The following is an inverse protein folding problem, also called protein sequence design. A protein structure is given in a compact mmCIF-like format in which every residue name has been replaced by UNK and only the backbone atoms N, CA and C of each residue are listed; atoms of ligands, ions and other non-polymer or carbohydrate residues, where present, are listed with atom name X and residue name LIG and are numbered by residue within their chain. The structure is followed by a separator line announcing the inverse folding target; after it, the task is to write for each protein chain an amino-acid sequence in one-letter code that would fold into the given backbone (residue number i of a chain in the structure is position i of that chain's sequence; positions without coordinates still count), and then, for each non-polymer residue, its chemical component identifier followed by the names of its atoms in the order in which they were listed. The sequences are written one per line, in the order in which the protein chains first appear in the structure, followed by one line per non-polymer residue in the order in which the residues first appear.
data_IF_827900817079
#
_entry.id   IF_827900817079
#
_cell.length_a   1.000
_cell.length_b   1.000
_cell.length_c   1.000
_cell.angle_alpha   90.00
_cell.angle_beta   90.00
_cell.angle_gamma   90.00
#
_symmetry.space_group_name_H-M   'P 1'
#
loop_
_entity.id
_entity.type
_entity.pdbx_description
1 polymer ?
#
# COMPACT_ATOMS: atom_id res chain seq x y z
N UNK A 1 -74.34 35.91 9.83
CA UNK A 1 -72.75 36.44 9.14
C UNK A 1 -71.52 36.08 10.00
N UNK A 2 -71.44 34.69 9.05
CA UNK A 2 -69.78 34.29 9.11
C UNK A 2 -68.59 34.65 8.62
N UNK A 3 -67.74 35.09 8.83
CA UNK A 3 -66.27 35.20 7.92
C UNK A 3 -65.67 33.74 8.25
N UNK A 4 -65.61 33.30 7.26
CA UNK A 4 -64.28 32.00 7.54
C UNK A 4 -62.86 32.75 6.81
N UNK A 5 -61.99 32.52 7.60
CA UNK A 5 -60.71 33.11 7.59
C UNK A 5 -60.02 32.15 7.34
N UNK A 6 -59.18 32.13 5.87
CA UNK A 6 -58.33 30.71 5.09
C UNK A 6 -57.02 31.21 5.65
N UNK A 7 -56.20 30.54 6.33
CA UNK A 7 -54.98 30.18 6.60
C UNK A 7 -54.31 29.48 5.78
N UNK A 8 -52.96 29.97 4.61
CA UNK A 8 -52.43 29.69 4.11
C UNK A 8 -51.03 29.03 4.38
N UNK A 9 -51.01 27.73 4.92
CA UNK A 9 -49.64 27.33 5.42
C UNK A 9 -48.52 27.11 4.47
N UNK A 10 -48.00 27.94 4.34
CA UNK A 10 -46.27 28.02 3.42
C UNK A 10 -45.25 27.12 3.73
N UNK A 11 -45.24 26.04 3.35
CA UNK A 11 -44.23 24.81 3.68
C UNK A 11 -43.12 25.47 3.26
N UNK A 12 -41.83 25.40 3.99
CA UNK A 12 -40.57 26.17 3.32
C UNK A 12 -40.16 24.54 3.52
N UNK A 13 -39.61 23.94 2.13
CA UNK A 13 -38.96 22.99 2.33
C UNK A 13 -37.56 22.85 2.55
N UNK A 14 -36.90 23.14 3.10
CA UNK A 14 -35.13 22.76 3.46
C UNK A 14 -34.86 21.63 2.99
N UNK A 15 -34.20 21.87 1.45
CA UNK A 15 -33.25 21.24 0.54
C UNK A 15 -32.27 21.13 1.43
N UNK A 16 -31.57 19.82 2.22
CA UNK A 16 -30.55 20.09 3.16
C UNK A 16 -29.33 18.78 1.86
N UNK A 17 -28.49 20.42 1.32
CA UNK A 17 -27.02 19.95 0.70
C UNK A 17 -26.19 19.07 1.68
N UNK A 18 -26.21 17.95 1.59
CA UNK A 18 -25.16 16.82 1.60
C UNK A 18 -24.30 17.34 0.99
N UNK A 19 -23.59 18.12 1.34
CA UNK A 19 -21.62 18.35 1.36
C UNK A 19 -21.27 17.11 0.87
N UNK A 20 -21.14 16.24 0.10
CA UNK A 20 -20.33 14.80 0.44
C UNK A 20 -18.92 15.30 0.58
N UNK A 21 -18.36 15.65 1.91
CA UNK A 21 -16.88 15.86 2.22
C UNK A 21 -15.94 14.87 2.01
N UNK A 22 -15.24 15.31 0.15
CA UNK A 22 -14.38 14.19 0.02
C UNK A 22 -13.26 14.27 0.70
N UNK A 23 -12.43 13.66 1.31
CA UNK A 23 -11.66 13.10 2.31
C UNK A 23 -10.14 13.06 1.62
N UNK A 24 -9.79 14.47 1.91
CA UNK A 24 -8.31 14.58 0.84
C UNK A 24 -7.09 14.17 2.02
N UNK A 25 -6.33 13.18 1.37
CA UNK A 25 -5.22 12.63 2.29
C UNK A 25 -4.32 13.77 2.23
N UNK A 26 -3.49 14.19 3.44
CA UNK A 26 -2.55 15.13 3.10
C UNK A 26 -1.34 13.64 3.27
N UNK A 27 -0.48 14.35 2.46
CA UNK A 27 0.70 13.47 2.27
C UNK A 27 2.11 14.62 2.57
N UNK A 28 3.03 14.09 4.03
CA UNK A 28 4.08 14.78 4.53
C UNK A 28 5.48 14.31 4.09
N UNK A 29 6.06 14.43 3.01
CA UNK A 29 7.77 14.10 2.47
C UNK A 29 8.48 14.40 3.49
N UNK A 30 9.59 14.08 4.06
CA UNK A 30 10.45 14.02 4.89
C UNK A 30 12.05 13.18 4.54
N UNK A 31 12.61 14.17 3.77
CA UNK A 31 13.91 13.68 3.48
C UNK A 31 13.53 13.51 1.86
N UNK A 32 14.45 14.46 1.26
CA UNK A 32 14.63 14.54 -0.46
C UNK A 32 16.27 13.76 -0.57
N UNK A 33 16.46 13.15 -1.36
CA UNK A 33 17.86 12.39 -1.54
C UNK A 33 18.69 13.82 -2.78
N UNK A 34 19.62 13.75 -2.39
CA UNK A 34 20.55 15.08 -3.07
C UNK A 34 20.91 14.97 -4.27
N UNK A 35 20.59 13.78 -5.02
CA UNK A 35 21.00 13.65 -6.72
C UNK A 35 18.96 13.28 -7.03
N UNK A 36 18.05 14.56 -6.79
CA UNK A 36 16.87 14.06 -7.46
C UNK A 36 17.07 14.00 -9.05
N UNK A 37 16.03 13.70 -10.08
CA UNK A 37 16.06 13.95 -11.41
C UNK A 37 14.92 14.68 -11.27
N UNK A 38 15.48 16.50 -12.32
CA UNK A 38 14.77 17.03 -12.33
C UNK A 38 13.52 17.15 -13.46
N UNK A 39 12.66 16.88 -13.31
CA UNK A 39 11.35 16.10 -14.19
C UNK A 39 10.49 17.29 -14.38
N UNK A 40 9.87 17.91 -15.58
CA UNK A 40 9.12 18.95 -15.85
C UNK A 40 7.58 18.04 -16.18
N UNK A 41 6.52 18.44 -15.64
CA UNK A 41 5.35 17.71 -15.79
C UNK A 41 4.63 18.98 -16.37
N UNK A 42 4.03 19.18 -17.92
CA UNK A 42 2.87 19.81 -18.29
C UNK A 42 1.45 19.93 -18.09
N UNK A 43 0.46 20.65 -17.94
CA UNK A 43 -0.69 19.75 -17.92
C UNK A 43 -0.75 19.45 -19.59
N UNK A 44 -1.60 18.40 -19.68
CA UNK A 44 -2.00 17.59 -21.29
C UNK A 44 -2.94 18.88 -21.41
N UNK A 45 -2.75 18.72 -23.15
CA UNK A 45 -3.73 19.06 -23.87
C UNK A 45 -5.03 18.64 -24.25
N UNK A 46 -6.08 19.31 -24.13
CA UNK A 46 -7.54 18.97 -24.39
C UNK A 46 -8.57 19.12 -23.06
N UNK A 47 -8.94 18.33 -22.54
CA UNK A 47 -10.03 18.64 -21.23
C UNK A 47 -9.10 19.04 -19.80
N UNK A 48 -9.24 20.16 -20.07
CA UNK A 48 -8.68 21.18 -18.80
C UNK A 48 -8.58 20.58 -17.39
N UNK A 49 -9.86 19.90 -17.10
CA UNK A 49 -10.02 19.13 -15.88
C UNK A 49 -9.35 17.88 -15.85
N UNK A 50 -9.73 17.16 -16.83
CA UNK A 50 -8.65 15.62 -16.79
C UNK A 50 -7.48 15.87 -16.44
N UNK A 51 -6.92 16.60 -18.07
CA UNK A 51 -5.10 17.51 -17.92
C UNK A 51 -4.39 17.65 -16.27
N UNK A 52 -5.43 18.60 -15.38
CA UNK A 52 -5.04 18.85 -14.36
C UNK A 52 -4.80 17.55 -13.51
N UNK A 53 -5.93 16.81 -12.94
CA UNK A 53 -6.19 15.88 -12.44
C UNK A 53 -4.93 14.49 -12.42
N UNK A 54 -4.88 14.71 -13.97
CA UNK A 54 -3.63 13.23 -14.60
C UNK A 54 -2.33 13.92 -13.66
N UNK A 55 -1.98 15.22 -14.24
CA UNK A 55 -0.57 15.88 -14.06
C UNK A 55 -0.30 15.45 -12.73
N UNK A 56 -1.31 16.33 -12.01
CA UNK A 56 -1.16 16.11 -10.12
C UNK A 56 -1.13 14.59 -9.76
N UNK A 57 -1.40 14.05 -10.21
CA UNK A 57 -1.03 12.36 -9.74
C UNK A 57 -0.09 12.56 -10.39
N UNK A 58 0.22 12.29 -11.53
CA UNK A 58 2.03 12.08 -11.57
C UNK A 58 2.75 13.00 -10.92
N UNK A 59 2.70 13.79 -10.50
CA UNK A 59 3.47 14.93 -9.69
C UNK A 59 3.84 14.29 -8.03
N UNK A 60 2.16 14.40 -7.38
CA UNK A 60 2.10 13.36 -6.83
C UNK A 60 3.02 11.86 -6.37
N UNK A 61 2.89 11.16 -7.14
CA UNK A 61 3.78 10.09 -7.50
C UNK A 61 5.32 10.26 -7.34
N UNK A 62 5.59 10.88 -8.38
CA UNK A 62 7.37 11.01 -8.35
C UNK A 62 7.47 11.46 -7.64
N UNK A 63 7.12 12.64 -6.89
CA UNK A 63 7.80 12.82 -5.57
C UNK A 63 7.74 12.44 -3.96
N UNK A 64 6.71 11.73 -4.36
CA UNK A 64 6.26 10.51 -3.08
C UNK A 64 7.71 9.46 -3.66
N UNK A 65 8.20 9.25 -4.74
CA UNK A 65 9.50 8.15 -4.76
C UNK A 65 10.54 8.91 -3.59
N UNK A 66 10.32 10.16 -3.79
CA UNK A 66 11.92 10.83 -3.22
C UNK A 66 13.06 11.31 -4.30
N UNK A 67 12.87 10.22 -5.31
CA UNK A 67 14.10 10.36 -6.87
C UNK A 67 13.69 11.39 -6.99
N UNK A 68 12.53 12.28 -7.09
CA UNK A 68 12.29 13.35 -8.55
C UNK A 68 12.40 14.62 -7.40
N UNK A 69 12.74 15.53 -8.53
CA UNK A 69 12.20 17.12 -7.88
C UNK A 69 11.23 17.67 -9.51
N UNK A 70 10.35 18.26 -9.14
CA UNK A 70 9.20 19.30 -9.87
C UNK A 70 10.35 20.55 -10.72
N UNK A 71 9.93 20.24 -11.67
CA UNK A 71 10.15 21.76 -12.42
C UNK A 71 9.04 22.67 -12.99
N UNK A 72 8.78 23.48 -12.46
CA UNK A 72 8.36 24.66 -12.98
C UNK A 72 7.83 25.29 -14.26
N UNK A 73 6.92 24.58 -14.72
CA UNK A 73 6.56 25.24 -16.43
C UNK A 73 6.70 26.29 -16.53
N UNK A 74 6.77 27.60 -16.03
CA UNK A 74 6.22 29.01 -16.31
C UNK A 74 5.15 29.34 -17.17
N UNK A 75 4.63 28.76 -16.99
CA UNK A 75 2.99 28.99 -18.13
C UNK A 75 3.44 28.56 -19.43
N UNK A 76 4.97 28.13 -19.37
CA UNK A 76 4.63 26.89 -20.91
C UNK A 76 4.45 25.96 -20.79
N UNK A 77 3.58 25.29 -22.08
CA UNK A 77 2.93 23.66 -21.53
C UNK A 77 2.65 23.26 -23.41
N UNK A 78 3.79 22.68 -24.10
CA UNK A 78 3.80 22.26 -24.84
C UNK A 78 2.99 20.85 -24.84
N UNK A 79 2.20 20.56 -25.81
CA UNK A 79 1.13 19.13 -25.78
C UNK A 79 2.70 17.99 -26.82
N UNK A 80 2.91 18.81 -27.79
CA UNK A 80 3.35 17.63 -29.12
C UNK A 80 4.79 18.35 -29.16
N UNK A 81 5.51 17.40 -29.23
CA UNK A 81 7.31 17.63 -29.49
C UNK A 81 7.52 19.19 -30.26
N UNK A 82 6.46 19.35 -31.45
CA UNK A 82 7.66 20.04 -32.51
C UNK A 82 7.26 21.48 -31.66
N UNK A 83 6.24 21.70 -30.39
CA UNK A 83 6.10 23.04 -29.56
C UNK A 83 7.18 22.97 -28.71
N UNK A 84 8.03 21.91 -28.51
CA UNK A 84 9.28 21.98 -27.37
C UNK A 84 10.24 22.84 -27.68
N UNK A 85 10.74 23.76 -27.06
CA UNK A 85 12.10 24.68 -27.04
C UNK A 85 12.84 23.72 -26.38
N UNK A 86 13.60 23.44 -26.36
CA UNK A 86 14.60 22.35 -25.36
C UNK A 86 16.12 23.13 -24.87
N UNK A 87 16.11 24.45 -25.18
CA UNK A 87 16.95 25.15 -24.57
C UNK A 87 15.89 25.89 -23.73
N UNK A 88 14.77 26.34 -23.56
CA UNK A 88 14.16 27.13 -22.44
C UNK A 88 14.02 25.70 -21.78
N UNK A 89 13.78 24.78 -21.53
CA UNK A 89 13.63 23.81 -20.55
C UNK A 89 15.40 23.07 -20.05
N UNK A 90 16.25 23.36 -20.62
CA UNK A 90 17.28 23.32 -20.13
C UNK A 90 17.68 24.59 -19.56
N UNK A 91 17.55 25.30 -19.34
CA UNK A 91 17.12 26.97 -18.84
C UNK A 91 17.15 26.63 -17.34
N UNK A 92 15.45 26.22 -17.61
CA UNK A 92 14.96 25.73 -16.32
C UNK A 92 15.34 24.36 -15.52
N UNK A 93 16.04 24.14 -16.15
CA UNK A 93 17.21 22.71 -15.13
C UNK A 93 16.09 21.95 -15.02
N UNK A 94 15.06 21.31 -16.24
CA UNK A 94 14.51 20.01 -16.41
C UNK A 94 15.75 19.01 -17.36
N UNK A 95 16.02 18.08 -16.61
CA UNK A 95 16.53 16.74 -17.37
C UNK A 95 15.19 16.02 -18.14
N UNK A 96 14.22 15.94 -17.55
CA UNK A 96 13.29 14.83 -18.20
C UNK A 96 11.86 16.25 -18.53
N UNK A 97 11.06 15.62 -19.53
CA UNK A 97 9.99 16.54 -19.84
C UNK A 97 8.81 15.65 -19.90
N UNK A 98 7.86 15.66 -19.58
CA UNK A 98 6.21 15.44 -20.10
C UNK A 98 5.69 15.96 -20.57
N UNK A 99 4.95 15.67 -21.78
CA UNK A 99 4.06 16.41 -22.62
C UNK A 99 2.89 15.20 -22.70
N UNK A 100 1.81 16.10 -23.70
CA UNK A 100 0.95 14.91 -24.23
C UNK A 100 -0.50 15.79 -24.14
N UNK A 101 -1.46 14.68 -24.33
CA UNK A 101 -3.27 15.32 -24.75
C UNK A 101 -4.18 14.16 -23.63
N UNK A 102 -5.14 14.54 -23.79
CA UNK A 102 -6.29 13.63 -23.32
C UNK A 102 -7.11 14.08 -23.75
N UNK A 103 -7.78 13.20 -23.88
CA UNK A 103 -9.66 12.82 -24.54
C UNK A 103 -10.51 12.17 -23.95
N UNK A 104 -11.48 12.52 -23.72
CA UNK A 104 -12.72 11.61 -23.24
C UNK A 104 -13.26 10.80 -25.02
N UNK A 105 -13.32 9.67 -25.07
CA UNK A 105 -13.87 8.69 -25.80
C UNK A 105 -15.17 8.00 -25.84
N UNK A 106 -16.51 8.01 -26.97
CA UNK A 106 -17.80 7.86 -26.92
C UNK A 106 -18.27 6.58 -26.35
N UNK A 107 -17.18 5.44 -25.98
CA UNK A 107 -17.21 4.55 -25.25
C UNK A 107 -17.12 4.52 -23.55
N UNK A 108 -17.10 6.28 -22.81
CA UNK A 108 -17.32 5.76 -21.54
C UNK A 108 -15.63 5.83 -21.11
N UNK A 109 -14.35 6.10 -22.21
CA UNK A 109 -13.29 6.01 -21.80
C UNK A 109 -12.35 6.81 -21.64
N UNK A 110 -11.44 7.34 -20.88
CA UNK A 110 -10.59 8.72 -21.28
C UNK A 110 -8.84 7.67 -21.95
N UNK A 111 -8.82 8.83 -22.86
CA UNK A 111 -7.56 8.13 -23.04
C UNK A 111 -6.34 9.27 -23.23
N UNK A 112 -5.35 9.49 -22.52
CA UNK A 112 -4.47 9.86 -22.28
C UNK A 112 -3.08 9.45 -23.67
N UNK A 113 -2.42 10.18 -24.06
CA UNK A 113 -1.49 9.67 -25.14
C UNK A 113 -0.08 10.89 -24.80
N UNK A 114 1.22 10.25 -23.96
CA UNK A 114 1.63 11.20 -23.34
C UNK A 114 3.21 10.87 -24.06
N UNK A 115 4.00 11.42 -24.51
CA UNK A 115 5.94 11.29 -24.20
C UNK A 115 6.04 12.09 -23.15
N UNK A 116 7.48 10.82 -23.09
CA UNK A 116 8.45 11.51 -22.29
C UNK A 116 9.80 11.76 -22.76
N UNK A 117 10.39 13.22 -22.76
CA UNK A 117 11.45 13.35 -23.54
C UNK A 117 12.62 13.56 -22.63
N UNK A 118 14.26 12.94 -23.51
CA UNK A 118 15.15 13.80 -22.48
C UNK A 118 15.20 14.91 -22.98
N UNK A 119 15.54 16.15 -22.50
CA UNK A 119 15.63 17.30 -22.55
C UNK A 119 17.14 17.84 -22.84
N UNK A 120 18.15 17.00 -22.35
CA UNK A 120 19.83 16.97 -22.24
C UNK A 120 20.26 16.84 -23.55
N UNK A 121 19.34 15.13 -24.12
CA UNK A 121 19.92 14.68 -25.12
C UNK A 121 18.87 15.15 -26.51
N UNK A 122 17.77 15.53 -25.99
CA UNK A 122 16.73 15.99 -27.15
C UNK A 122 16.25 14.66 -27.79
N UNK A 123 15.89 13.66 -27.36
CA UNK A 123 15.98 12.42 -27.69
C UNK A 123 14.22 11.95 -27.37
N UNK A 124 13.45 11.41 -27.91
CA UNK A 124 12.23 10.98 -27.03
C UNK A 124 12.10 9.42 -26.49
N UNK A 125 11.96 9.35 -25.01
CA UNK A 125 12.27 8.36 -24.57
C UNK A 125 11.10 7.28 -24.58
N UNK A 126 10.10 7.83 -24.55
CA UNK A 126 8.13 7.14 -24.74
C UNK A 126 7.46 7.80 -25.20
N UNK A 127 6.64 7.25 -26.04
CA UNK A 127 5.79 7.77 -26.59
C UNK A 127 4.66 6.65 -26.69
N UNK A 128 3.36 6.92 -26.07
CA UNK A 128 2.63 5.23 -25.74
C UNK A 128 1.15 6.20 -25.44
N UNK A 129 -0.05 5.74 -24.94
CA UNK A 129 -1.42 6.02 -24.56
C UNK A 129 -2.01 5.09 -23.84
N UNK A 130 -2.26 5.47 -23.10
CA UNK A 130 -2.83 4.98 -21.55
C UNK A 130 -4.31 5.41 -21.72
N UNK A 131 -5.60 4.19 -21.60
CA UNK A 131 -6.64 4.53 -21.50
C UNK A 131 -7.46 3.31 -20.59
N UNK A 132 -8.10 4.23 -19.56
CA UNK A 132 -9.18 3.53 -18.48
C UNK A 132 -10.51 4.44 -18.49
N UNK A 133 -11.47 3.85 -17.76
CA UNK A 133 -12.69 3.87 -17.74
C UNK A 133 -12.75 5.20 -17.12
N UNK A 134 -14.17 6.24 -17.31
CA UNK A 134 -13.78 7.87 -17.14
C UNK A 134 -14.10 7.80 -15.36
N UNK A 135 -14.13 6.67 -14.77
CA UNK A 135 -14.09 6.69 -13.31
C UNK A 135 -12.90 6.39 -12.48
N UNK A 136 -11.89 5.80 -13.97
CA UNK A 136 -10.74 5.41 -12.92
C UNK A 136 -9.45 6.33 -13.87
N UNK A 137 -9.82 7.97 -13.84
CA UNK A 137 -8.92 9.00 -14.39
C UNK A 137 -7.51 9.08 -13.62
N UNK A 138 -7.40 8.38 -11.81
CA UNK A 138 -6.24 8.35 -10.62
C UNK A 138 -5.52 7.13 -11.84
N UNK A 139 -6.08 6.38 -12.45
CA UNK A 139 -5.18 5.03 -12.76
C UNK A 139 -4.38 5.46 -14.05
N UNK A 140 -4.92 6.59 -14.83
CA UNK A 140 -4.15 7.22 -15.81
C UNK A 140 -3.07 7.24 -15.47
N UNK A 141 -3.29 8.40 -14.65
CA UNK A 141 -1.95 9.29 -13.91
C UNK A 141 -1.15 8.56 -13.07
N UNK A 142 -1.41 7.81 -12.18
CA UNK A 142 -0.28 6.30 -11.32
C UNK A 142 0.43 5.48 -12.60
N UNK A 143 -0.62 5.31 -13.80
CA UNK A 143 0.16 4.50 -14.89
C UNK A 143 0.98 5.13 -15.65
N UNK A 144 1.09 6.59 -15.94
CA UNK A 144 1.88 7.18 -16.72
C UNK A 144 3.33 7.44 -15.51
N UNK A 145 2.74 7.58 -14.61
CA UNK A 145 4.04 8.04 -13.47
C UNK A 145 4.73 6.72 -12.93
N UNK A 146 4.13 5.35 -12.99
CA UNK A 146 4.71 4.17 -13.30
C UNK A 146 6.01 3.83 -14.51
N UNK A 147 5.34 4.42 -16.04
CA UNK A 147 6.24 3.87 -16.90
C UNK A 147 7.07 5.15 -17.46
N UNK A 148 7.18 6.26 -16.32
CA UNK A 148 8.21 7.69 -16.10
C UNK A 148 9.42 7.36 -15.42
N UNK A 149 8.84 6.17 -14.42
CA UNK A 149 9.76 5.95 -13.30
C UNK A 149 10.40 4.74 -13.66
N UNK A 150 9.61 3.60 -14.26
CA UNK A 150 10.22 3.09 -15.01
C UNK A 150 11.64 3.26 -16.05
N UNK A 151 11.00 3.91 -17.05
CA UNK A 151 12.02 4.75 -18.05
C UNK A 151 13.30 5.01 -17.48
N UNK A 152 13.01 6.44 -16.61
CA UNK A 152 14.12 7.06 -15.78
C UNK A 152 15.34 5.91 -14.34
N UNK A 153 14.29 5.47 -13.83
CA UNK A 153 15.25 4.77 -13.26
C UNK A 153 15.96 3.14 -13.32
N UNK A 154 15.07 2.39 -14.36
CA UNK A 154 15.42 1.26 -14.53
C UNK A 154 14.11 0.07 -13.22
N UNK A 155 13.94 0.77 -13.08
CA UNK A 155 12.73 0.13 -11.70
C UNK A 155 11.79 -0.24 -12.14
N UNK A 156 10.65 -0.80 -12.28
CA UNK A 156 8.99 -1.15 -11.83
C UNK A 156 8.47 0.13 -11.19
N UNK A 157 7.73 0.93 -11.54
CA UNK A 157 6.83 2.08 -11.18
C UNK A 157 5.96 1.34 -9.98
N UNK A 158 5.28 1.51 -8.85
CA UNK A 158 4.27 0.93 -7.69
C UNK A 158 2.84 1.58 -7.80
N UNK A 159 2.99 2.90 -8.28
CA UNK A 159 2.16 3.72 -8.08
C UNK A 159 0.89 3.63 -8.01
N UNK A 160 0.08 2.38 -9.48
CA UNK A 160 -0.59 1.80 -10.11
C UNK A 160 -1.33 0.52 -9.13
N UNK A 161 -0.34 0.62 -7.66
CA UNK A 161 -0.99 -0.47 -7.00
C UNK A 161 -2.23 -0.25 -5.80
N UNK A 162 -2.15 -0.90 -5.07
CA UNK A 162 -3.10 -0.70 -4.10
C UNK A 162 -2.68 -0.93 -2.51
N UNK A 163 -3.51 -0.59 -2.05
CA UNK A 163 -2.84 -1.20 -0.25
C UNK A 163 -4.68 -1.39 0.26
N UNK A 164 -3.81 -2.13 1.55
CA UNK A 164 -4.98 -2.52 2.33
C UNK A 164 -5.10 -2.01 3.98
N UNK A 165 -6.06 -1.94 4.62
CA UNK A 165 -5.54 -1.31 6.07
C UNK A 165 -6.84 -1.57 6.89
N UNK A 166 -6.85 -1.42 7.99
CA UNK A 166 -7.67 -1.54 9.14
C UNK A 166 -7.83 -0.38 9.46
N UNK A 167 -9.06 0.63 9.69
CA UNK A 167 -9.42 2.30 9.93
C UNK A 167 -10.07 2.13 11.24
N UNK A 168 -9.89 2.64 12.69
CA UNK A 168 -10.93 2.61 13.36
C UNK A 168 -11.18 3.92 13.78
N UNK A 169 -12.78 4.24 13.18
CA UNK A 169 -13.54 5.13 13.41
C UNK A 169 -14.39 4.82 14.35
N UNK A 170 -14.12 5.80 15.82
CA UNK A 170 -15.22 5.34 16.88
C UNK A 170 -14.95 3.99 17.01
N UNK A 171 -16.37 3.12 17.56
CA UNK A 171 -16.48 1.89 17.83
C UNK A 171 -16.46 1.17 16.34
N UNK A 172 -16.17 1.36 15.21
CA UNK A 172 -16.06 1.08 13.97
C UNK A 172 -14.79 0.55 13.62
N UNK A 173 -14.75 -0.93 13.74
CA UNK A 173 -13.67 -1.30 12.16
C UNK A 173 -14.23 -1.22 11.17
N UNK A 174 -12.94 -0.85 10.17
CA UNK A 174 -13.32 -1.04 8.77
C UNK A 174 -11.90 -1.40 8.22
N UNK A 175 -12.01 -2.36 7.43
CA UNK A 175 -10.96 -3.14 6.23
C UNK A 175 -11.45 -2.46 5.11
N UNK A 176 -10.15 -1.52 4.67
CA UNK A 176 -10.33 -0.28 3.37
C UNK A 176 -9.34 -0.87 2.47
N UNK A 177 -9.25 -1.03 1.30
CA UNK A 177 -8.93 -1.16 0.02
C UNK A 177 -8.88 0.23 -1.01
N UNK A 178 -7.51 1.06 -0.65
CA UNK A 178 -7.41 2.21 -1.23
C UNK A 178 -5.96 2.11 -2.46
N UNK A 179 -5.98 2.96 -3.54
CA UNK A 179 -4.57 3.54 -3.88
C UNK A 179 -3.48 3.63 -3.18
N UNK A 180 -2.62 3.24 -3.76
CA UNK A 180 -1.32 2.90 -2.36
C UNK A 180 -0.47 4.64 -2.04
N UNK A 181 -0.99 5.88 -2.44
CA UNK A 181 -1.16 6.79 -1.91
C UNK A 181 -2.08 7.46 -1.44
N UNK A 182 -3.25 6.23 -0.80
CA UNK A 182 -4.53 6.40 0.43
C UNK A 182 -5.95 7.03 -0.41
N UNK A 183 -5.66 7.50 -1.92
CA UNK A 183 -7.11 7.65 -1.97
C UNK A 183 -7.63 6.52 -2.61
N UNK A 184 -8.94 6.72 -3.26
CA UNK A 184 -9.93 5.73 -4.01
C UNK A 184 -10.38 4.67 -2.83
N UNK A 185 -10.32 5.73 -1.57
CA UNK A 185 -11.07 4.35 -0.03
C UNK A 185 -12.12 3.37 -0.57
N UNK A 186 -11.97 2.31 -0.68
CA UNK A 186 -13.36 1.22 -0.39
C UNK A 186 -13.08 0.55 0.78
N UNK A 187 -14.19 0.71 1.17
CA UNK A 187 -14.66 0.06 2.34
C UNK A 187 -15.00 -1.34 2.61
N UNK A 188 -13.94 -2.58 2.59
CA UNK A 188 -14.29 -3.79 2.51
C UNK A 188 -15.60 -4.87 2.87
N UNK A 189 -15.13 -3.99 4.52
CA UNK A 189 -15.84 -4.80 5.63
C UNK A 189 -15.76 -3.28 6.42
N UNK A 190 -16.75 -3.29 7.09
CA UNK A 190 -17.44 -2.58 8.38
C UNK A 190 -17.91 -3.07 9.80
N UNK A 191 -17.52 -3.11 10.56
CA UNK A 191 -18.24 -4.00 11.91
C UNK A 191 -17.86 -3.25 13.22
N UNK A 192 -18.44 -3.48 13.99
CA UNK A 192 -17.90 -2.93 15.77
C UNK A 192 -17.15 -3.81 16.51
N UNK A 193 -16.46 -5.31 15.80
CA UNK A 193 -15.68 -6.08 16.04
C UNK A 193 -14.50 -5.95 15.88
N UNK A 194 -13.33 -6.35 16.24
CA UNK A 194 -11.73 -5.94 16.28
C UNK A 194 -11.45 -6.88 14.24
N UNK A 195 -10.98 -6.20 13.72
CA UNK A 195 -10.31 -6.71 12.03
C UNK A 195 -9.49 -6.60 12.39
N UNK A 196 -8.24 -7.49 11.77
CA UNK A 196 -6.81 -7.59 11.68
C UNK A 196 -6.16 -8.73 10.69
N UNK A 197 -4.67 -8.03 10.75
CA UNK A 197 -3.76 -9.42 9.72
C UNK A 197 -4.37 -9.41 8.32
N UNK A 198 -4.82 -8.29 7.46
CA UNK A 198 -4.87 -8.74 6.33
C UNK A 198 -3.80 -8.87 5.79
N UNK A 199 -4.19 -9.94 4.42
CA UNK A 199 -3.00 -10.29 3.83
C UNK A 199 -3.82 -10.73 2.07
N UNK A 200 -3.41 -9.80 1.37
CA UNK A 200 -3.53 -9.71 -0.33
C UNK A 200 -3.30 -11.45 -0.60
N UNK A 201 -3.87 -12.04 -1.37
CA UNK A 201 -3.92 -12.69 -2.71
C UNK A 201 -3.24 -12.20 -3.69
N UNK A 202 -2.05 -13.48 -4.09
CA UNK A 202 -0.79 -12.66 -5.19
C UNK A 202 -1.51 -12.07 -6.40
N UNK A 203 -2.73 -12.60 -6.80
CA UNK A 203 -3.17 -11.99 -7.70
C UNK A 203 -3.94 -10.39 -7.38
N UNK A 204 -4.41 -10.40 -6.24
CA UNK A 204 -4.93 -8.81 -5.93
C UNK A 204 -6.49 -9.05 -6.35
N UNK A 205 -6.51 -10.02 -6.67
CA UNK A 205 -8.53 -10.32 -6.28
C UNK A 205 -8.62 -11.18 -4.51
N UNK A 206 -8.28 -11.06 -4.02
CA UNK A 206 -9.14 -11.78 -2.34
C UNK A 206 -8.19 -10.94 -1.09
N UNK A 207 -8.22 -10.67 0.14
CA UNK A 207 -8.08 -10.29 1.60
C UNK A 207 -8.52 -11.13 2.30
N UNK A 208 -7.35 -12.19 2.78
CA UNK A 208 -7.44 -12.87 4.39
C UNK A 208 -7.24 -12.02 5.23
N UNK A 209 -8.06 -12.18 6.39
CA UNK A 209 -8.14 -11.14 7.39
C UNK A 209 -8.44 -12.03 8.66
N UNK A 210 -8.22 -11.51 9.89
CA UNK A 210 -9.13 -11.80 11.10
C UNK A 210 -10.12 -11.27 11.54
N UNK A 211 -11.03 -11.51 11.96
CA UNK A 211 -12.56 -11.03 12.24
C UNK A 211 -13.06 -11.60 13.43
N UNK A 212 -13.35 -10.66 14.37
CA UNK A 212 -14.18 -10.98 15.52
C UNK A 212 -15.31 -10.86 16.03
N UNK A 213 -15.99 -11.09 14.46
CA UNK A 213 -17.93 -10.84 14.65
C UNK A 213 -18.28 -11.99 15.68
N UNK A 214 -17.37 -12.98 15.79
CA UNK A 214 -18.60 -14.38 16.04
C UNK A 214 -18.34 -13.85 17.87
N UNK A 215 -17.62 -13.13 18.47
CA UNK A 215 -16.70 -12.82 19.70
C UNK A 215 -15.70 -13.92 20.25
N UNK A 216 -15.56 -14.38 18.94
CA UNK A 216 -13.93 -15.22 18.67
C UNK A 216 -12.97 -14.90 17.61
N UNK A 217 -11.67 -15.11 17.86
CA UNK A 217 -10.61 -14.70 16.63
C UNK A 217 -11.44 -16.18 15.26
N UNK A 218 -12.07 -15.49 14.05
CA UNK A 218 -11.73 -16.31 12.93
C UNK A 218 -10.73 -15.89 11.51
N UNK A 219 -10.53 -16.86 10.57
CA UNK A 219 -9.94 -16.35 9.50
C UNK A 219 -10.96 -16.38 8.79
N UNK A 220 -10.72 -15.26 7.89
CA UNK A 220 -11.33 -15.23 6.51
C UNK A 220 -10.91 -14.62 5.17
N UNK A 221 -11.52 -15.48 4.00
CA UNK A 221 -11.24 -15.24 2.83
C UNK A 221 -12.18 -14.55 2.01
N UNK A 222 -11.45 -13.23 1.60
CA UNK A 222 -13.05 -12.34 0.94
C UNK A 222 -12.75 -12.16 -0.41
N UNK A 223 -13.29 -12.23 -1.18
CA UNK A 223 -13.59 -11.45 -2.93
C UNK A 223 -13.47 -10.14 -3.03
N UNK A 224 -12.59 -9.22 -3.21
CA UNK A 224 -12.97 -8.40 -3.12
C UNK A 224 -13.80 -7.65 -4.62
N UNK A 225 -14.51 -9.02 -5.72
CA UNK A 225 -15.03 -8.88 -6.83
C UNK A 225 -16.78 -8.93 -6.04
N UNK A 226 -16.61 -9.70 -5.59
CA UNK A 226 -18.06 -10.17 -5.49
C UNK A 226 -18.71 -9.92 -3.66
N UNK A 227 -17.45 -9.47 -2.89
CA UNK A 227 -17.59 -9.86 -1.80
C UNK A 227 -17.52 -10.72 -1.05
N UNK A 228 -18.01 -11.88 -1.64
CA UNK A 228 -18.08 -13.22 -0.76
C UNK A 228 -16.58 -13.36 -0.03
N UNK A 229 -17.56 -13.97 1.31
CA UNK A 229 -16.45 -14.49 2.38
C UNK A 229 -16.32 -15.79 2.45
N UNK A 230 -15.54 -16.37 2.94
CA UNK A 230 -15.49 -18.31 3.04
C UNK A 230 -14.45 -18.16 4.69
N UNK A 231 -14.73 -18.87 5.55
CA UNK A 231 -14.16 -19.31 6.45
C UNK A 231 -13.00 -20.40 6.19
N UNK A 232 -11.71 -19.61 6.67
CA UNK A 232 -10.55 -20.79 6.28
C UNK A 232 -10.00 -20.96 7.41
N UNK A 233 -10.06 -20.56 9.00
CA UNK A 233 -9.92 -21.26 10.11
C UNK A 233 -10.51 -21.00 10.95
N UNK A 234 -11.94 -21.37 11.79
CA UNK A 234 -12.63 -21.08 12.87
C UNK A 234 -12.35 -22.58 13.94
N UNK A 235 -11.11 -22.82 14.25
CA UNK A 235 -10.91 -23.72 15.62
C UNK A 235 -10.83 -23.13 16.86
N UNK A 236 -11.17 -24.28 17.83
CA UNK A 236 -11.06 -23.70 19.18
C UNK A 236 -10.06 -23.20 19.54
N UNK A 237 -10.06 -21.70 20.29
CA UNK A 237 -8.56 -21.09 20.75
C UNK A 237 -8.92 -20.11 19.74
N UNK A 238 -7.44 -19.67 18.93
CA UNK A 238 -6.71 -18.53 18.41
C UNK A 238 -6.96 -18.76 17.09
N UNK A 239 -7.57 -18.09 16.51
CA UNK A 239 -7.51 -18.58 14.45
C UNK A 239 -6.63 -16.83 13.79
N UNK A 240 -5.10 -16.99 13.57
CA UNK A 240 -4.63 -15.29 13.36
C UNK A 240 -3.55 -15.34 12.34
N UNK A 241 -2.83 -14.59 11.93
CA UNK A 241 -1.75 -14.23 10.94
C UNK A 241 -1.98 -14.96 9.79
N UNK A 242 -2.81 -15.05 8.61
CA UNK A 242 -3.00 -15.48 7.91
C UNK A 242 -2.09 -14.31 6.78
N UNK A 243 -1.57 -15.66 6.03
CA UNK A 243 -0.64 -15.03 4.91
C UNK A 243 -0.56 -16.31 3.64
N UNK A 244 -0.45 -15.76 2.41
CA UNK A 244 -0.81 -16.55 1.05
C UNK A 244 1.02 -16.76 0.63
N UNK A 245 0.68 -17.99 0.27
CA UNK A 245 1.95 -18.60 -0.49
C UNK A 245 1.84 -17.74 -2.26
N UNK A 246 3.35 -17.45 -2.61
CA UNK A 246 3.01 -16.62 -3.49
C UNK A 246 2.28 -16.74 -4.93
N UNK A 247 2.19 -18.53 -4.88
CA UNK A 247 1.37 -19.42 -6.20
C UNK A 247 0.12 -18.87 -6.01
N UNK A 248 -0.28 -18.53 -5.11
CA UNK A 248 -2.08 -18.59 -4.37
C UNK A 248 -2.74 -19.94 -3.93
N UNK A 249 -1.97 -20.41 -4.07
CA UNK A 249 -2.46 -22.25 -3.83
C UNK A 249 -2.29 -22.87 -2.20
N UNK A 250 -2.01 -22.04 -1.16
CA UNK A 250 -1.71 -22.04 0.04
C UNK A 250 -1.88 -20.77 1.15
N UNK A 251 -2.46 -20.97 2.04
CA UNK A 251 -2.43 -19.76 3.40
C UNK A 251 -1.68 -20.51 4.61
N UNK A 252 -0.64 -20.05 4.86
CA UNK A 252 -0.17 -20.27 6.18
C UNK A 252 -0.86 -19.59 7.38
N UNK A 253 -1.44 -19.92 8.89
CA UNK A 253 -2.21 -19.24 9.48
C UNK A 253 -1.24 -19.76 10.79
N UNK A 254 -1.79 -19.00 11.71
CA UNK A 254 -1.89 -19.45 13.09
C UNK A 254 -2.72 -20.14 14.25
N UNK A 255 -2.58 -20.90 14.38
CA UNK A 255 -3.76 -21.79 15.48
C UNK A 255 -3.19 -22.11 16.93
N UNK A 256 -3.95 -21.91 17.90
CA UNK A 256 -4.23 -22.87 18.96
C UNK A 256 -4.69 -24.17 19.56
N UNK A 257 -4.98 -24.60 18.37
CA UNK A 257 -6.16 -25.43 18.71
C UNK A 257 -5.18 -26.98 19.28
N UNK A 258 -3.70 -26.59 19.45
CA UNK A 258 -3.31 -27.92 19.65
C UNK A 258 -2.74 -27.60 21.01
N UNK A 259 -2.59 -26.09 21.55
CA UNK A 259 -1.72 -25.87 22.73
C UNK A 259 -1.43 -24.40 22.27
N UNK A 260 -0.19 -24.33 22.25
CA UNK A 260 0.54 -22.61 21.76
C UNK A 260 0.44 -22.58 20.39
N UNK A 261 0.55 -21.15 20.27
CA UNK A 261 0.33 -20.75 18.95
C UNK A 261 1.43 -21.56 17.67
N UNK A 262 1.32 -22.35 17.00
CA UNK A 262 1.61 -22.49 15.50
C UNK A 262 1.08 -22.33 14.59
N UNK A 263 2.12 -22.33 13.70
CA UNK A 263 1.70 -22.27 11.83
C UNK A 263 1.29 -23.31 11.53
N UNK A 264 -0.04 -23.48 10.58
CA UNK A 264 -0.41 -24.39 9.91
C UNK A 264 -0.36 -23.88 8.60
N UNK A 265 -0.75 -24.40 7.37
CA UNK A 265 -0.85 -24.68 6.27
C UNK A 265 -2.12 -25.20 5.41
N UNK A 266 -3.00 -24.53 5.21
CA UNK A 266 -4.16 -25.00 4.70
C UNK A 266 -4.60 -24.31 2.86
N UNK A 267 -5.75 -25.09 2.56
CA UNK A 267 -5.76 -24.60 1.29
C UNK A 267 -6.91 -23.45 1.29
N UNK A 268 -6.97 -22.26 0.40
CA UNK A 268 -7.83 -21.40 0.33
C UNK A 268 -9.18 -21.17 0.85
N UNK A 269 -10.05 -22.84 0.64
CA UNK A 269 -11.25 -22.71 0.89
C UNK A 269 -11.32 -23.78 2.53
N UNK A 270 -10.03 -24.05 3.28
CA UNK A 270 -9.87 -24.02 4.51
C UNK A 270 -9.90 -25.34 4.60
N UNK A 271 -9.40 -26.12 3.15
CA UNK A 271 -9.16 -27.70 3.43
C UNK A 271 -7.76 -28.11 3.63
N UNK A 272 -7.11 -28.78 3.87
CA UNK A 272 -6.46 -29.83 3.79
C UNK A 272 -5.21 -28.89 4.71
N UNK A 273 -5.51 -28.43 5.96
CA UNK A 273 -4.93 -27.88 7.19
C UNK A 273 -3.95 -29.46 8.00
N UNK A 274 -2.53 -28.82 7.79
CA UNK A 274 -1.71 -29.73 8.54
C UNK A 274 -0.87 -27.89 9.67
N UNK A 275 -0.31 -28.89 10.70
CA UNK A 275 0.68 -28.69 11.84
C UNK A 275 2.08 -28.15 10.84
N UNK A 276 2.64 -27.28 10.81
CA UNK A 276 3.72 -27.17 9.95
C UNK A 276 5.48 -26.78 11.08
N UNK A 277 4.85 -25.99 12.42
CA UNK A 277 5.73 -25.70 13.31
C UNK A 277 5.05 -26.46 14.69
N UNK A 278 6.22 -26.64 15.40
CA UNK A 278 6.36 -27.83 16.40
C UNK A 278 6.58 -27.45 17.82
N UNK A 279 7.30 -26.08 17.88
CA UNK A 279 7.87 -25.46 19.37
C UNK A 279 6.91 -25.80 20.60
N UNK A 280 7.54 -25.58 21.87
CA UNK A 280 6.69 -24.98 23.14
C UNK A 280 6.39 -23.60 23.08
N UNK A 281 7.06 -22.66 22.08
CA UNK A 281 6.80 -21.59 22.18
C UNK A 281 5.84 -21.01 21.61
N UNK A 282 5.71 -19.45 21.22
CA UNK A 282 4.36 -18.85 20.50
C UNK A 282 5.19 -18.79 19.22
N UNK A 283 4.69 -19.40 18.31
CA UNK A 283 4.96 -19.05 16.43
C UNK A 283 4.22 -18.49 15.77
N UNK A 284 4.41 -17.59 15.36
CA UNK A 284 3.19 -16.56 14.72
C UNK A 284 3.77 -15.51 13.72
N UNK A 285 3.11 -14.99 13.16
CA UNK A 285 2.94 -13.77 11.96
C UNK A 285 4.08 -14.57 10.58
N UNK A 286 3.53 -15.84 9.92
CA UNK A 286 4.53 -16.54 8.64
C UNK A 286 4.51 -15.46 7.55
N UNK A 287 5.38 -15.27 6.79
CA UNK A 287 5.56 -14.67 5.70
C UNK A 287 6.32 -15.57 4.90
N UNK A 288 5.60 -16.27 3.69
CA UNK A 288 6.52 -17.00 2.20
C UNK A 288 7.71 -15.91 1.77
N UNK A 289 8.60 -16.73 1.27
CA UNK A 289 9.55 -16.36 0.59
C UNK A 289 8.85 -16.49 -0.81
N UNK A 290 9.09 -15.11 -1.86
CA UNK A 290 8.93 -14.93 -3.08
C UNK A 290 9.09 -16.39 -4.13
N UNK A 291 9.99 -17.28 -4.25
CA UNK A 291 10.18 -18.07 -4.94
C UNK A 291 9.18 -19.41 -3.69
N UNK A 292 8.54 -19.50 -2.80
CA UNK A 292 7.62 -20.41 -1.97
C UNK A 292 8.40 -20.75 -1.33
N UNK A 293 9.50 -21.26 -1.15
CA UNK A 293 10.27 -22.20 -0.30
C UNK A 293 10.35 -22.36 0.94
N UNK A 294 10.16 -21.00 1.51
CA UNK A 294 10.96 -20.84 2.95
C UNK A 294 9.53 -19.90 3.70
N UNK A 295 9.66 -19.93 4.95
CA UNK A 295 8.69 -19.17 5.61
C UNK A 295 9.55 -18.55 6.17
N UNK A 296 9.22 -17.06 6.99
CA UNK A 296 9.90 -16.60 7.86
C UNK A 296 8.74 -16.51 9.23
N UNK A 297 9.17 -16.35 10.20
CA UNK A 297 8.12 -16.21 11.28
C UNK A 297 8.93 -15.62 12.54
N UNK A 298 7.81 -15.21 13.41
CA UNK A 298 8.06 -14.26 14.94
C UNK A 298 7.88 -15.92 15.69
N UNK A 299 9.02 -15.77 17.00
CA UNK A 299 8.92 -17.15 17.54
C UNK A 299 9.87 -16.54 18.99
N UNK A 300 9.24 -16.66 20.02
CA UNK A 300 9.83 -16.67 21.41
C UNK A 300 10.63 -18.03 22.07
N UNK A 301 10.24 -19.16 21.01
CA UNK A 301 11.45 -20.34 21.32
C UNK A 301 12.71 -20.74 21.82
N UNK A 302 13.39 -19.22 21.68
CA UNK A 302 15.20 -18.85 22.12
C UNK A 302 14.58 -18.01 23.74
N UNK A 303 13.70 -18.10 24.39
CA UNK A 303 13.47 -17.10 25.76
C UNK A 303 12.60 -15.35 25.11
N UNK A 304 12.85 -15.23 23.69
CA UNK A 304 12.48 -13.74 23.86
C UNK A 304 12.25 -13.72 22.21
N UNK A 305 10.95 -12.77 21.37
CA UNK A 305 10.39 -13.14 20.22
C UNK A 305 11.82 -12.23 19.08
N UNK A 306 11.81 -13.65 18.03
CA UNK A 306 12.81 -13.26 17.31
C UNK A 306 12.25 -13.78 16.01
N UNK A 307 13.03 -13.65 14.67
CA UNK A 307 12.72 -13.93 13.67
C UNK A 307 13.14 -15.24 13.17
N UNK A 308 12.91 -16.05 13.02
CA UNK A 308 13.35 -17.74 12.36
C UNK A 308 12.74 -17.80 10.88
N UNK A 309 13.59 -18.61 10.34
CA UNK A 309 13.03 -19.05 8.91
C UNK A 309 13.07 -20.70 9.14
N UNK A 310 12.18 -21.23 8.07
CA UNK A 310 12.26 -22.91 7.87
C UNK A 310 11.88 -22.91 6.76
N UNK A 311 11.73 -23.98 5.90
CA UNK A 311 11.60 -24.88 4.72
C UNK A 311 9.86 -25.02 4.98
N UNK A 312 9.28 -24.57 4.13
CA UNK A 312 7.52 -24.72 3.78
C UNK A 312 7.05 -26.28 3.83
N UNK A 313 8.23 -26.97 3.62
CA UNK A 313 7.92 -28.57 3.58
C UNK A 313 8.28 -29.30 4.67
N UNK A 314 8.67 -28.26 5.70
CA UNK A 314 9.05 -28.71 6.95
C UNK A 314 10.28 -29.14 6.74
N UNK A 315 11.31 -28.91 8.32
CA UNK A 315 12.97 -29.19 8.13
C UNK A 315 13.12 -28.09 9.49
N UNK A 316 14.30 -28.06 9.40
CA UNK A 316 15.34 -27.27 10.73
C UNK A 316 14.68 -26.29 10.64
N UNK A 317 14.28 -25.29 11.56
CA UNK A 317 14.12 -23.96 11.65
C UNK A 317 15.57 -22.95 12.38
N UNK A 318 15.93 -22.38 11.61
CA UNK A 318 17.27 -21.04 11.76
C UNK A 318 16.82 -19.98 12.37
N UNK A 319 17.08 -19.71 13.56
CA UNK A 319 17.12 -18.26 13.53
C UNK A 319 17.48 -17.11 13.10
N UNK A 320 17.28 -16.03 12.63
CA UNK A 320 18.02 -15.08 11.86
C UNK A 320 18.15 -13.61 12.26
N UNK A 321 17.79 -13.67 13.14
CA UNK A 321 17.98 -12.25 14.24
C UNK A 321 18.74 -12.56 16.14
N UNK A 322 19.38 -12.01 16.30
CA UNK A 322 19.94 -12.21 17.08
C UNK A 322 20.41 -10.65 17.84
N UNK A 323 21.27 -10.84 19.26
CA UNK A 323 21.05 -9.46 20.07
C UNK A 323 19.73 -9.12 20.33
N UNK A 324 20.14 -7.98 21.22
CA UNK A 324 19.03 -7.56 21.86
C UNK A 324 17.92 -7.03 21.57
N UNK A 325 16.75 -6.90 22.00
CA UNK A 325 16.11 -6.15 21.50
C UNK A 325 14.95 -7.66 20.74
N UNK A 326 13.58 -7.05 20.98
CA UNK A 326 12.57 -8.29 20.05
C UNK A 326 12.62 -7.89 18.99
N UNK A 327 12.13 -9.16 18.06
CA UNK A 327 11.87 -8.96 16.25
C UNK A 327 10.48 -9.27 16.50
N UNK A 328 9.71 -8.83 14.91
CA UNK A 328 8.53 -9.06 15.50
C UNK A 328 8.06 -9.18 13.60
N UNK A 329 6.72 -9.47 13.10
CA UNK A 329 6.09 -9.30 11.61
C UNK A 329 7.17 -9.06 10.53
N UNK A 330 7.98 -10.45 10.61
CA UNK A 330 9.00 -10.03 9.17
C UNK A 330 8.47 -10.19 7.94
N UNK A 331 9.12 -9.76 6.84
CA UNK A 331 8.25 -9.71 5.32
C UNK A 331 9.70 -9.58 4.64
N UNK A 332 9.51 -10.58 3.61
CA UNK A 332 10.79 -11.13 2.63
C UNK A 332 10.64 -10.72 1.66
N UNK A 333 12.19 -9.23 1.50
CA UNK A 333 11.53 -8.52 0.50
C UNK A 333 11.33 -9.38 -1.11
N UNK A 334 11.01 -8.55 -1.92
CA UNK A 334 10.51 -9.22 -2.97
C UNK A 334 11.71 -9.72 -4.16
N UNK A 335 12.84 -9.03 -3.89
CA UNK A 335 14.24 -9.67 -4.42
C UNK A 335 14.40 -11.13 -3.64
N UNK A 336 13.77 -11.44 -2.73
CA UNK A 336 14.30 -12.56 -1.83
C UNK A 336 15.76 -12.43 -1.35
N UNK A 337 16.15 -11.00 -1.22
CA UNK A 337 17.96 -11.32 -0.67
C UNK A 337 17.67 -10.97 1.12
N UNK A 338 16.76 -10.35 1.47
CA UNK A 338 16.57 -10.04 2.67
C UNK A 338 14.88 -10.00 3.23
N UNK A 339 15.24 -9.25 4.34
CA UNK A 339 13.82 -9.49 4.60
C UNK A 339 13.17 -7.97 5.68
N UNK A 340 12.27 -7.34 5.87
CA UNK A 340 12.11 -6.37 6.74
C UNK A 340 11.35 -6.54 8.09
N UNK A 341 11.18 -6.02 8.85
CA UNK A 341 10.74 -6.26 10.71
C UNK A 341 10.68 -4.91 11.69
N UNK A 342 9.50 -5.53 12.27
CA UNK A 342 9.19 -4.60 13.35
C UNK A 342 10.80 -4.79 14.49
N UNK A 343 11.65 -4.03 14.47
CA UNK A 343 12.43 -4.32 15.80
C UNK A 343 12.14 -3.50 17.24
N UNK A 344 12.14 -4.18 17.85
CA UNK A 344 12.04 -3.32 19.52
C UNK A 344 13.10 -3.30 20.85
N UNK A 345 13.46 -1.92 20.73
CA UNK A 345 14.70 -2.15 21.79
C UNK A 345 14.56 -0.40 22.26
N UNK A 346 14.69 -0.58 23.70
CA UNK A 346 14.60 0.70 24.43
C UNK A 346 13.53 1.31 24.45
N UNK A 347 12.08 0.53 24.79
CA UNK A 347 11.11 1.02 24.94
C UNK A 347 10.31 1.75 23.27
N UNK A 348 10.99 1.39 22.32
CA UNK A 348 10.63 2.25 21.14
C UNK A 348 10.52 0.74 19.91
N UNK A 349 9.85 0.98 18.80
CA UNK A 349 9.11 0.13 17.69
C UNK A 349 9.93 0.74 16.60
N UNK A 350 10.77 -0.08 16.16
CA UNK A 350 11.60 0.55 14.80
C UNK A 350 11.06 -0.21 13.65
N UNK A 351 11.48 0.16 12.36
CA UNK A 351 11.24 -0.71 11.08
C UNK A 351 13.56 -0.88 10.59
N UNK A 352 13.19 -2.18 10.86
CA UNK A 352 14.51 -2.72 10.19
C UNK A 352 14.66 -3.82 9.24
N UNK A 353 15.63 -3.63 8.63
CA UNK A 353 15.51 -4.53 7.48
C UNK A 353 16.91 -5.84 7.72
N UNK A 354 17.08 -6.80 7.21
CA UNK A 354 18.29 -7.12 7.21
C UNK A 354 18.55 -8.46 6.03
N UNK A 355 19.73 -8.49 5.44
CA UNK A 355 20.28 -9.20 4.27
C UNK A 355 20.11 -10.74 5.10
N UNK A 356 20.04 -11.35 4.28
CA UNK A 356 20.09 -12.79 4.58
C UNK A 356 21.69 -13.73 4.12
N UNK A 357 22.60 -12.80 3.66
CA UNK A 357 24.11 -13.23 3.00
C UNK A 357 24.83 -12.29 3.93
N UNK A 358 24.66 -11.06 4.20
CA UNK A 358 25.47 -10.62 5.13
C UNK A 358 25.15 -10.39 6.32
N UNK A 359 24.14 -11.09 6.83
CA UNK A 359 23.50 -10.73 7.74
C UNK A 359 23.25 -8.99 9.14
N UNK A 360 23.68 -8.13 7.90
CA UNK A 360 23.53 -6.95 8.43
C UNK A 360 21.82 -6.52 8.11
N UNK A 361 21.84 -6.09 9.97
CA UNK A 361 20.91 -4.95 10.38
C UNK A 361 20.89 -3.48 10.12
N UNK A 362 19.81 -3.35 9.44
CA UNK A 362 19.84 -1.59 9.06
C UNK A 362 18.89 -1.19 9.55
N UNK A 363 18.95 0.13 10.75
CA UNK A 363 17.53 0.99 10.80
C UNK A 363 17.20 2.03 10.09
N UNK A 364 15.74 1.77 9.58
CA UNK A 364 15.14 2.66 8.20
C UNK A 364 14.52 3.71 9.05
N UNK A 365 14.35 3.81 10.34
CA UNK A 365 13.36 4.82 11.14
C UNK A 365 13.84 5.16 12.22
N UNK A 366 12.95 6.38 13.41
CA UNK A 366 14.15 6.72 13.82
C UNK A 366 13.23 6.67 15.41
N UNK A 367 12.42 5.31 15.51
CA UNK A 367 11.34 5.11 16.50
C UNK A 367 10.31 5.65 16.94
N UNK A 368 9.24 4.60 17.31
CA UNK A 368 8.14 5.35 18.35
C UNK A 368 7.39 4.33 18.48
N UNK A 369 5.55 4.19 17.41
CA UNK A 369 5.09 2.99 17.75
C UNK A 369 4.76 2.52 15.98
N UNK A 370 5.87 2.45 15.10
CA UNK A 370 6.71 1.93 14.00
C UNK A 370 6.16 -0.28 13.89
N UNK A 371 5.17 -0.45 13.03
CA UNK A 371 5.06 -1.48 13.47
C UNK A 371 4.30 -2.27 11.98
N UNK A 372 4.33 -3.55 11.73
CA UNK A 372 3.68 -4.07 10.70
C UNK A 372 4.13 -3.59 9.77
N UNK A 373 5.30 -3.82 9.37
CA UNK A 373 6.39 -3.61 7.48
C UNK A 373 5.20 -3.96 6.40
N UNK A 374 5.36 -3.43 5.70
CA UNK A 374 4.79 -4.40 3.89
C UNK A 374 5.62 -3.47 3.04
N UNK A 375 6.36 -4.53 2.39
CA UNK A 375 7.11 -4.16 1.11
C UNK A 375 5.58 -4.07 0.10
N UNK A 376 6.41 -2.19 -0.60
CA UNK A 376 6.23 -2.80 -1.99
C UNK A 376 6.24 -3.49 -3.05
N UNK A 377 5.89 -3.65 -3.92
CA UNK A 377 6.27 -4.79 -4.99
C UNK A 377 7.62 -4.74 -6.07
N UNK A 378 8.11 -3.85 -6.06
CA UNK A 378 9.60 -3.46 -6.19
C UNK A 378 10.64 -3.37 -5.20
N UNK A 379 10.25 -3.37 -4.26
CA UNK A 379 10.81 -3.64 -3.03
C UNK A 379 12.08 -2.12 -2.14
N UNK A 380 11.34 -1.10 -2.83
CA UNK A 380 11.90 0.52 -3.10
C UNK A 380 11.23 1.20 -1.86
N UNK A 381 9.83 0.82 -1.32
CA UNK A 381 9.21 1.69 -0.29
C UNK A 381 9.06 0.35 0.77
N UNK A 382 8.63 0.65 1.59
CA UNK A 382 8.43 0.05 2.98
C UNK A 382 7.29 0.94 3.57
N UNK A 383 5.62 0.15 3.80
CA UNK A 383 4.37 0.69 4.58
C UNK A 383 4.38 0.28 5.48
N UNK A 384 4.29 1.30 6.58
CA UNK A 384 4.48 0.49 8.15
C UNK A 384 2.96 1.27 8.58
N UNK A 385 2.76 1.27 10.25
CA UNK A 385 1.58 1.54 10.83
C UNK A 385 2.57 2.62 11.81
N UNK A 386 2.23 3.63 12.08
CA UNK A 386 2.91 4.78 13.01
C UNK A 386 1.54 5.52 13.60
N UNK A 387 2.43 6.89 14.51
CA UNK A 387 1.65 7.30 15.18
C UNK A 387 1.99 9.51 15.07
N UNK A 388 0.87 10.00 14.44
CA UNK A 388 1.12 11.01 14.38
C UNK A 388 -0.21 11.65 15.20
N UNK A 389 0.00 12.99 15.78
CA UNK A 389 -0.49 13.81 16.18
C UNK A 389 -2.14 13.04 17.43
N UNK A 390 -1.60 11.98 17.72
CA UNK A 390 -1.99 11.43 18.76
C UNK A 390 -2.85 10.04 18.49
N UNK A 391 -3.21 9.31 17.11
CA UNK A 391 -3.70 8.94 16.66
C UNK A 391 -2.47 8.01 15.38
N UNK A 392 -3.21 7.04 15.33
CA UNK A 392 -2.74 5.95 14.14
C UNK A 392 -2.78 6.23 12.50
N UNK A 393 -1.47 6.11 12.13
CA UNK A 393 -0.98 7.21 10.36
C UNK A 393 -0.47 5.85 9.71
N UNK A 394 -0.79 5.74 8.39
CA UNK A 394 0.40 5.00 8.02
C UNK A 394 1.49 6.12 7.23
N UNK A 395 2.33 5.35 7.33
CA UNK A 395 3.85 6.21 6.73
C UNK A 395 4.86 4.74 5.69
N UNK A 396 5.45 5.64 5.06
CA UNK A 396 6.51 4.86 4.07
C UNK A 396 7.78 5.50 4.67
N UNK A 397 8.55 4.15 4.27
CA UNK A 397 10.20 4.71 4.14
C UNK A 397 10.66 4.19 2.62
N UNK A 398 11.56 4.49 2.15
CA UNK A 398 12.49 3.70 1.27
C UNK A 398 13.61 2.94 1.69
N UNK A 399 13.44 1.87 0.68
CA UNK A 399 14.30 0.74 1.81
C UNK A 399 16.16 0.74 1.82
N UNK A 400 16.51 2.14 1.56
CA UNK A 400 17.61 2.71 1.88
C UNK A 400 17.66 3.57 3.09
N UNK A 401 16.25 4.01 3.63
CA UNK A 401 16.17 4.53 5.22
C UNK A 401 15.70 6.46 4.52
N UNK A 402 16.20 6.72 3.02
CA UNK A 402 16.46 8.23 3.28
C UNK A 402 15.15 9.23 3.15
N UNK A 403 14.32 8.27 2.39
CA UNK A 403 13.12 9.32 2.27
C UNK A 403 11.89 8.57 3.17
N UNK A 404 11.25 9.15 3.95
CA UNK A 404 9.98 8.95 4.59
C UNK A 404 8.98 9.62 4.46
N UNK A 405 8.08 9.20 4.41
CA UNK A 405 6.60 10.08 4.24
C UNK A 405 5.41 9.32 5.11
N UNK A 406 4.47 10.42 5.68
CA UNK A 406 3.37 10.24 6.34
C UNK A 406 2.24 10.15 5.62
N UNK A 407 1.49 9.28 5.82
CA UNK A 407 -0.10 9.19 5.33
C UNK A 407 -0.91 9.57 6.45
N UNK A 408 -1.66 10.83 6.21
CA UNK A 408 -2.85 11.31 7.37
C UNK A 408 -4.21 10.72 6.89
N UNK A 409 -4.54 9.75 7.46
CA UNK A 409 -6.61 9.88 6.82
C UNK A 409 -6.84 11.36 7.79
N UNK A 410 -8.08 11.42 7.30
CA UNK A 410 -8.42 12.83 8.05
C UNK A 410 -9.37 12.51 9.20
N UNK A 411 -9.98 10.78 9.11
CA UNK A 411 -10.66 10.61 10.96
C UNK A 411 -9.68 8.91 10.68
N UNK A 412 -9.54 8.80 12.14
CA UNK A 412 -9.72 7.46 12.97
C UNK A 412 -8.33 7.12 12.88
N UNK A 413 -8.08 5.96 13.39
CA UNK A 413 -6.76 5.56 13.45
C UNK A 413 -6.29 4.23 12.82
N UNK A 414 -5.31 4.83 11.61
CA UNK A 414 -5.54 3.65 10.37
C UNK A 414 -3.92 2.53 11.10
N UNK A 415 -3.73 1.11 10.56
CA UNK A 415 -3.30 0.30 11.48
C UNK A 415 -3.53 -0.94 9.96
N UNK A 416 -2.27 -1.85 10.64
CA UNK A 416 -1.98 -3.14 10.14
C UNK A 416 -2.03 -3.28 8.52
N UNK A 417 -1.32 -1.82 7.63
CA UNK A 417 -1.00 -2.19 6.73
C UNK A 417 -0.17 -2.88 5.80
N UNK A 418 -1.41 -3.20 4.91
CA UNK A 418 -0.34 -4.39 3.80
C UNK A 418 -0.46 -3.77 2.45
N UNK A 419 0.63 -4.21 1.81
CA UNK A 419 0.69 -3.20 0.34
C UNK A 419 0.48 -4.53 -0.70
N UNK A 420 -0.65 -4.23 -1.51
CA UNK A 420 -1.04 -5.26 -2.52
C UNK A 420 -0.10 -5.74 -3.74
N UNK A 421 0.00 -6.59 -4.17
CA UNK A 421 0.56 -6.50 -5.97
C UNK A 421 0.57 -5.86 -6.80
N UNK A 422 1.29 -6.45 -7.99
CA UNK A 422 0.81 -5.26 -9.06
C UNK A 422 -0.32 -6.08 -9.90
N UNK A 423 -1.21 -5.15 -10.51
CA UNK A 423 -2.44 -5.10 -11.08
C UNK A 423 -2.94 -6.19 -12.00
#
# INVERSE_FOLDING_TARGET
MLLRAFQSVVGILFLAHVSVVSAEMTIEIIGAGENQVPVAIVPFGGDGKLAQAIKDVMVGDLLRSGLFRTVGSGGISPHVPAEVSYPDWQARGAEALVIGTVAAKANGRTEARFQLLDVVKQTKLIDLAVSADDIQMRAIGHRIADLVYEKLTGDKGVFNTRIAYVNRIGQKYNLIVADCDGYNEQIVLSQNDLIMSPAWSPDGSHLAYVSFETGHAVVYVQSLYTGQRKVLADFEGSNSAPAWSPDGKQLAVVLTRDGSSQIYLARPDGSGIRRITFSDGIDTEPNFSPDGQYLLFTSDRGGSPQIYRMPVKGGMEQRMTFGEGNNFSPRHSPDGKGFVYTHFSSGKFFIATQDFKTEQMEILTEGGWEKKPSYAPNGKLIMFASEGRGRGILATVSSDGRVKQRIFSQSGDAREPVWGPYP
#
